data_IF_872565861994
#
_entry.id   IF_872565861994
#
_cell.length_a   1.000
_cell.length_b   1.000
_cell.length_c   1.000
_cell.angle_alpha   90.00
_cell.angle_beta   90.00
_cell.angle_gamma   90.00
#
_symmetry.space_group_name_H-M   'P 1'
#
loop_
_entity.id
_entity.type
_entity.pdbx_description
1 polymer ?
#
# COMPACT_ATOMS: atom_id res chain seq x y z
N UNK A 1 17.86 9.00 -40.79
CA UNK A 1 18.09 10.46 -40.42
C UNK A 1 17.26 10.48 -39.15
N UNK A 2 18.17 9.81 -37.99
CA UNK A 2 17.68 10.38 -36.63
C UNK A 2 18.54 11.04 -35.77
N UNK A 3 19.75 10.95 -36.19
CA UNK A 3 20.51 11.46 -35.13
C UNK A 3 20.79 12.95 -34.81
N UNK A 4 20.15 14.08 -36.11
CA UNK A 4 20.23 15.03 -35.88
C UNK A 4 19.63 15.81 -34.70
N UNK A 5 17.95 15.15 -34.39
CA UNK A 5 17.13 15.73 -33.09
C UNK A 5 17.34 15.57 -32.35
N UNK A 6 18.26 14.28 -31.86
CA UNK A 6 18.91 14.49 -30.15
C UNK A 6 20.14 15.16 -30.02
N UNK A 7 20.83 15.51 -30.81
CA UNK A 7 21.82 16.54 -30.75
C UNK A 7 21.45 18.31 -30.77
N UNK A 8 20.44 17.93 -31.25
CA UNK A 8 19.44 19.93 -31.16
C UNK A 8 19.02 19.86 -29.71
N UNK A 9 18.04 18.43 -29.26
CA UNK A 9 18.23 18.36 -27.89
C UNK A 9 18.92 18.97 -26.86
N UNK A 10 19.95 18.02 -27.05
CA UNK A 10 21.44 17.97 -25.87
C UNK A 10 21.84 19.11 -26.24
N UNK A 11 21.77 20.61 -27.48
CA UNK A 11 22.43 21.58 -27.40
C UNK A 11 21.76 22.85 -26.73
N UNK A 12 20.47 22.80 -26.33
CA UNK A 12 19.42 23.39 -25.96
C UNK A 12 19.47 23.26 -24.54
N UNK A 13 19.31 21.81 -24.16
CA UNK A 13 19.87 21.40 -22.68
C UNK A 13 21.00 22.67 -22.30
N UNK A 14 22.07 21.87 -22.84
CA UNK A 14 23.48 22.28 -22.49
C UNK A 14 23.36 24.13 -22.48
N UNK A 15 22.79 24.99 -23.54
CA UNK A 15 22.84 26.49 -23.39
C UNK A 15 21.93 27.02 -22.20
N UNK A 16 21.25 26.03 -22.04
CA UNK A 16 20.31 26.83 -20.78
C UNK A 16 20.57 26.11 -19.85
N UNK A 17 21.49 25.43 -18.97
CA UNK A 17 22.31 25.21 -18.26
C UNK A 17 23.22 25.96 -18.38
N UNK A 18 24.32 26.69 -19.38
CA UNK A 18 24.88 27.70 -19.63
C UNK A 18 24.43 29.02 -19.03
N UNK A 19 23.52 29.02 -19.40
CA UNK A 19 23.26 30.75 -19.22
C UNK A 19 22.19 30.72 -17.67
N UNK A 20 21.85 29.48 -17.20
CA UNK A 20 21.30 29.31 -15.47
C UNK A 20 22.92 29.68 -15.05
N UNK A 21 23.86 28.72 -15.39
CA UNK A 21 25.63 29.17 -14.69
C UNK A 21 25.46 30.34 -15.23
N UNK A 22 25.71 31.41 -16.40
CA UNK A 22 26.22 32.52 -16.23
C UNK A 22 25.12 33.51 -15.28
N UNK A 23 23.91 33.30 -15.69
CA UNK A 23 22.97 34.79 -14.82
C UNK A 23 23.03 34.56 -13.28
N UNK A 24 23.09 33.22 -12.92
CA UNK A 24 23.01 33.47 -11.36
C UNK A 24 24.07 32.92 -10.60
N UNK A 25 25.46 32.58 -11.16
CA UNK A 25 27.08 32.67 -10.51
C UNK A 25 27.02 30.56 -10.18
N UNK A 26 27.96 30.43 -9.85
CA UNK A 26 28.32 29.05 -8.79
C UNK A 26 27.46 28.88 -7.72
N UNK A 27 27.07 29.67 -7.29
CA UNK A 27 26.36 30.02 -5.80
C UNK A 27 25.03 29.42 -6.11
N UNK A 28 24.25 29.87 -7.10
CA UNK A 28 22.62 29.04 -7.50
C UNK A 28 22.88 27.39 -8.15
N UNK A 29 24.45 27.37 -8.81
CA UNK A 29 24.95 25.76 -9.18
C UNK A 29 24.62 24.48 -8.01
N UNK A 30 25.60 25.46 -6.83
CA UNK A 30 25.42 24.87 -5.28
C UNK A 30 24.10 24.83 -4.67
N UNK A 31 23.38 25.78 -4.74
CA UNK A 31 21.90 25.15 -4.39
C UNK A 31 21.18 24.92 -5.29
N UNK A 32 21.03 24.73 -6.99
CA UNK A 32 20.97 23.68 -7.65
C UNK A 32 21.06 22.36 -7.33
N UNK A 33 22.56 21.92 -7.04
CA UNK A 33 22.49 20.81 -6.64
C UNK A 33 22.13 19.80 -5.64
N UNK A 34 21.83 21.17 -4.33
CA UNK A 34 21.24 21.00 -2.82
C UNK A 34 19.98 20.15 -3.39
N UNK A 35 19.02 20.91 -4.36
CA UNK A 35 17.50 20.46 -4.72
C UNK A 35 17.62 19.50 -5.65
N UNK A 36 18.58 19.12 -6.51
CA UNK A 36 18.76 18.20 -7.41
C UNK A 36 18.55 16.69 -7.10
N UNK A 37 19.48 16.57 -6.08
CA UNK A 37 20.38 15.55 -5.81
C UNK A 37 19.07 14.35 -4.88
N UNK A 38 18.37 14.93 -4.49
CA UNK A 38 17.36 14.34 -3.99
C UNK A 38 16.31 13.49 -4.40
N UNK A 39 16.23 14.61 -5.45
CA UNK A 39 15.47 14.17 -7.11
C UNK A 39 16.33 12.89 -7.68
N UNK A 40 17.40 12.79 -8.24
CA UNK A 40 18.28 12.34 -9.04
C UNK A 40 17.92 10.86 -8.29
N UNK A 41 18.42 10.70 -6.65
CA UNK A 41 18.34 9.60 -5.80
C UNK A 41 16.86 8.89 -6.03
N UNK A 42 15.72 9.78 -5.97
CA UNK A 42 14.60 8.88 -5.32
C UNK A 42 14.18 8.37 -7.02
N UNK A 43 14.97 9.17 -7.97
CA UNK A 43 14.40 8.99 -9.64
C UNK A 43 15.12 7.09 -10.13
N UNK A 44 16.49 7.33 -9.17
CA UNK A 44 17.54 5.87 -9.13
C UNK A 44 16.50 4.94 -8.50
N UNK A 45 16.19 4.84 -7.10
CA UNK A 45 15.54 3.93 -6.91
C UNK A 45 13.71 3.89 -7.13
N UNK A 46 13.42 4.43 -7.71
CA UNK A 46 12.25 4.06 -8.24
C UNK A 46 12.49 3.05 -10.08
N UNK A 47 13.73 3.80 -10.47
CA UNK A 47 13.92 2.76 -11.45
C UNK A 47 14.58 1.19 -11.28
N UNK A 48 15.49 1.37 -10.09
CA UNK A 48 16.03 0.05 -9.09
C UNK A 48 14.53 -0.56 -8.71
N UNK A 49 13.92 -0.35 -8.18
CA UNK A 49 12.25 -0.60 -7.95
C UNK A 49 11.56 -1.46 -9.13
N UNK A 50 11.39 -0.68 -9.86
CA UNK A 50 10.97 -1.16 -11.36
C UNK A 50 11.60 -2.27 -11.71
N UNK A 51 12.89 -2.09 -11.95
CA UNK A 51 13.69 -2.87 -12.60
C UNK A 51 13.57 -4.66 -11.84
N UNK A 52 13.06 -4.18 -10.22
CA UNK A 52 12.83 -5.43 -9.53
C UNK A 52 11.89 -6.17 -9.45
N UNK A 53 10.91 -5.34 -9.37
CA UNK A 53 9.52 -6.02 -9.87
C UNK A 53 9.10 -6.31 -11.40
N UNK A 54 10.03 -5.54 -12.77
CA UNK A 54 10.10 -6.73 -13.73
C UNK A 54 10.73 -8.28 -13.66
N UNK A 55 12.29 -8.68 -12.75
CA UNK A 55 12.63 -9.15 -12.49
C UNK A 55 11.52 -10.33 -11.64
N UNK A 56 10.62 -10.13 -10.69
CA UNK A 56 9.81 -11.00 -10.15
C UNK A 56 8.75 -11.61 -11.24
N UNK A 57 8.69 -11.11 -12.42
CA UNK A 57 7.41 -11.36 -13.51
C UNK A 57 6.28 -12.29 -13.06
N UNK A 58 5.49 -11.34 -12.30
CA UNK A 58 4.34 -11.53 -11.10
C UNK A 58 3.71 -11.48 -12.39
N UNK A 59 1.93 -12.47 -12.40
CA UNK A 59 1.46 -12.28 -13.21
C UNK A 59 0.08 -12.79 -12.39
N UNK A 60 -0.99 -12.09 -12.95
CA UNK A 60 -2.30 -12.65 -11.78
C UNK A 60 -2.69 -14.09 -11.79
N UNK A 61 -3.23 -15.19 -11.01
CA UNK A 61 -3.50 -16.33 -11.13
C UNK A 61 -4.87 -15.95 -11.88
N UNK A 62 -5.19 -17.06 -12.85
CA UNK A 62 -6.83 -17.35 -13.20
C UNK A 62 -7.57 -17.38 -12.21
N UNK A 63 -7.45 -18.31 -10.87
CA UNK A 63 -7.88 -18.45 -10.16
C UNK A 63 -7.27 -18.31 -8.71
N UNK A 64 -7.89 -17.31 -7.55
CA UNK A 64 -7.43 -16.99 -6.61
C UNK A 64 -6.55 -17.96 -5.88
N UNK A 65 -5.36 -17.73 -5.86
CA UNK A 65 -4.37 -18.69 -5.46
C UNK A 65 -3.54 -18.16 -4.20
N UNK A 66 -3.62 -18.53 -2.71
CA UNK A 66 -2.67 -17.95 -1.83
C UNK A 66 -2.22 -19.27 -0.52
N UNK A 67 -0.84 -18.80 -0.58
CA UNK A 67 -0.28 -19.42 0.30
C UNK A 67 -0.44 -18.97 2.02
N UNK A 68 -0.36 -19.80 3.62
CA UNK A 68 -0.04 -18.72 4.59
C UNK A 68 1.06 -17.46 4.87
N UNK A 69 2.46 -17.97 4.19
CA UNK A 69 3.48 -17.35 4.00
C UNK A 69 2.87 -16.02 2.90
N UNK A 70 2.21 -16.05 1.93
CA UNK A 70 2.18 -15.18 1.58
C UNK A 70 0.52 -14.36 2.06
N UNK A 71 -0.02 -14.68 2.45
CA UNK A 71 -1.07 -14.43 3.50
C UNK A 71 -0.44 -13.16 4.51
N UNK A 72 0.71 -14.06 5.36
CA UNK A 72 1.47 -13.47 6.18
C UNK A 72 1.90 -11.96 5.82
N UNK A 73 3.04 -12.63 4.97
CA UNK A 73 3.58 -11.01 4.05
C UNK A 73 2.39 -10.20 3.49
N UNK A 74 1.39 -10.39 2.77
CA UNK A 74 0.32 -9.53 2.85
C UNK A 74 -0.26 -8.56 3.77
N UNK A 75 -0.92 -9.09 4.63
CA UNK A 75 -0.82 -8.48 6.48
C UNK A 75 0.13 -7.58 6.84
N UNK A 76 1.56 -8.43 7.20
CA UNK A 76 2.22 -7.44 7.45
C UNK A 76 2.93 -6.38 6.33
N UNK A 77 3.12 -6.41 5.42
CA UNK A 77 2.91 -5.21 4.60
C UNK A 77 2.03 -4.19 4.54
N UNK A 78 1.26 -4.57 4.81
CA UNK A 78 -0.38 -4.11 4.95
C UNK A 78 -0.09 -3.24 6.07
N UNK A 79 0.14 -3.56 6.77
CA UNK A 79 0.20 -2.84 8.50
C UNK A 79 1.47 -1.99 8.37
N UNK A 80 2.57 -2.22 7.46
CA UNK A 80 3.29 -1.17 7.37
C UNK A 80 3.42 -0.28 6.98
N UNK A 81 2.72 -0.77 5.68
CA UNK A 81 2.05 0.64 4.44
C UNK A 81 0.75 1.81 4.89
N UNK A 82 0.27 1.51 6.31
CA UNK A 82 -0.52 2.06 7.05
C UNK A 82 0.37 2.91 8.01
N UNK A 83 1.59 2.68 8.69
CA UNK A 83 1.91 3.13 9.55
C UNK A 83 2.84 4.25 8.52
N UNK A 84 3.59 3.70 7.61
CA UNK A 84 3.95 4.68 6.43
C UNK A 84 2.68 5.78 5.85
N UNK A 85 1.17 5.51 6.01
CA UNK A 85 0.52 6.23 5.14
C UNK A 85 0.06 7.68 6.58
N UNK A 86 0.06 7.08 7.76
CA UNK A 86 -0.34 7.39 8.77
C UNK A 86 0.94 8.72 9.48
N UNK A 87 2.09 8.50 9.39
CA UNK A 87 3.27 8.88 9.04
C UNK A 87 3.02 10.15 7.61
N UNK A 88 2.83 9.96 6.91
CA UNK A 88 2.69 10.93 5.49
C UNK A 88 1.45 11.75 6.04
N UNK A 89 0.29 11.90 6.57
CA UNK A 89 -0.57 12.68 6.96
C UNK A 89 -0.38 13.56 8.11
N UNK A 90 0.71 12.85 8.69
CA UNK A 90 1.34 13.65 10.06
C UNK A 90 2.26 15.07 9.71
N UNK A 91 2.63 14.33 8.26
CA UNK A 91 3.24 16.23 7.53
C UNK A 91 2.71 16.62 7.18
N UNK A 92 1.42 16.82 6.66
CA UNK A 92 0.18 17.56 5.80
C UNK A 92 -0.68 18.80 6.72
N UNK A 93 -0.35 17.96 7.67
CA UNK A 93 -0.71 19.35 9.23
C UNK A 93 -2.41 19.74 8.88
N UNK A 94 -3.27 20.14 9.78
CA UNK A 94 -4.29 20.34 9.85
C UNK A 94 -4.70 21.23 8.81
N UNK A 95 -5.60 21.30 7.90
CA UNK A 95 -5.94 22.04 6.92
C UNK A 95 -6.28 23.42 7.31
N UNK A 96 -6.52 24.02 8.63
CA UNK A 96 -7.07 25.07 9.04
C UNK A 96 -5.30 25.70 9.36
N UNK A 97 -4.04 24.96 9.51
CA UNK A 97 -2.70 25.93 9.45
C UNK A 97 -2.08 25.67 7.93
N UNK A 98 -2.96 25.81 6.56
CA UNK A 98 -2.34 25.87 5.54
C UNK A 98 -1.64 27.86 5.48
N UNK A 99 -0.42 27.54 6.19
CA UNK A 99 0.01 29.18 5.94
C UNK A 99 0.70 28.67 5.13
N UNK A 100 0.69 29.59 3.81
CA UNK A 100 1.59 29.34 2.76
C UNK A 100 3.31 28.80 2.68
N UNK A 101 3.32 27.29 2.48
CA UNK A 101 4.70 26.96 2.70
C UNK A 101 5.59 27.82 2.51
N UNK A 102 6.66 28.30 3.12
CA UNK A 102 7.42 29.51 2.50
C UNK A 102 8.39 28.23 1.33
N UNK A 103 8.81 29.01 0.35
CA UNK A 103 9.87 28.45 0.03
C UNK A 103 11.28 27.65 0.04
N UNK A 104 11.69 28.39 1.32
CA UNK A 104 12.22 27.83 2.32
C UNK A 104 12.09 26.44 3.14
N UNK A 105 10.99 26.14 3.21
CA UNK A 105 10.51 24.79 3.82
C UNK A 105 10.33 23.68 2.99
N UNK A 106 10.60 24.41 1.40
CA UNK A 106 10.45 22.98 0.31
C UNK A 106 11.97 21.78 -0.08
N UNK A 107 12.48 22.12 1.11
CA UNK A 107 13.65 21.02 0.94
C UNK A 107 13.73 19.94 1.93
N UNK A 108 12.84 20.50 3.15
CA UNK A 108 12.68 19.79 4.00
C UNK A 108 11.28 19.06 3.90
N UNK A 109 10.37 19.68 3.04
CA UNK A 109 9.18 18.78 2.50
C UNK A 109 9.65 17.31 1.67
N UNK A 110 10.50 18.04 0.70
CA UNK A 110 10.46 17.20 -0.57
C UNK A 110 11.80 15.86 -0.10
N UNK A 111 12.31 16.00 1.32
CA UNK A 111 12.95 14.92 1.96
C UNK A 111 12.31 13.96 2.66
N UNK A 112 11.35 14.53 2.90
CA UNK A 112 9.87 14.26 4.10
C UNK A 112 9.35 13.05 3.10
N UNK A 113 9.27 13.54 2.42
CA UNK A 113 8.35 13.33 1.28
C UNK A 113 9.11 12.05 0.37
N UNK A 114 10.53 12.37 0.21
CA UNK A 114 11.32 11.65 -0.80
C UNK A 114 12.01 10.33 0.36
N UNK A 115 11.85 10.50 1.36
CA UNK A 115 12.00 9.34 2.89
C UNK A 115 10.62 8.16 2.34
N UNK A 116 9.64 8.89 2.35
CA UNK A 116 8.21 8.20 2.70
C UNK A 116 8.01 7.24 1.61
N UNK A 117 8.43 7.74 0.31
CA UNK A 117 8.38 7.03 -0.63
C UNK A 117 9.56 6.16 -0.97
N UNK A 118 10.74 5.91 -0.68
CA UNK A 118 12.06 5.70 -0.80
C UNK A 118 11.39 4.10 0.79
N UNK A 119 10.83 4.27 1.82
CA UNK A 119 10.59 3.50 2.41
C UNK A 119 8.92 2.67 2.07
N UNK A 120 8.20 3.20 1.36
CA UNK A 120 7.23 2.36 0.96
C UNK A 120 7.84 1.04 0.03
N UNK A 121 8.68 1.96 -1.14
CA UNK A 121 9.24 0.80 -2.23
C UNK A 121 10.25 -0.17 -1.13
N UNK A 122 10.91 0.13 -0.12
CA UNK A 122 11.27 -0.92 0.70
C UNK A 122 10.71 -1.79 1.38
N UNK A 123 9.23 -1.28 1.74
CA UNK A 123 8.56 -2.16 2.24
C UNK A 123 8.44 -3.59 1.30
N UNK A 124 7.78 -3.08 0.17
CA UNK A 124 7.47 -4.21 -1.11
C UNK A 124 8.67 -5.55 -1.14
N UNK A 125 9.44 -4.52 -1.21
CA UNK A 125 10.59 -5.20 -1.47
C UNK A 125 11.23 -6.40 0.05
N UNK A 126 11.00 -5.88 1.40
CA UNK A 126 11.59 -6.27 2.57
C UNK A 126 10.48 -7.80 2.76
N UNK A 127 9.21 -7.74 2.33
CA UNK A 127 8.08 -8.38 1.82
C UNK A 127 7.73 -9.55 1.04
N UNK A 128 8.71 -9.03 0.04
CA UNK A 128 8.96 -9.99 -1.14
C UNK A 128 7.83 -10.12 -1.88
N UNK A 129 7.10 -9.03 -2.24
CA UNK A 129 5.75 -8.62 -2.50
C UNK A 129 5.73 -7.46 -3.86
N UNK A 130 5.16 -7.91 -5.09
CA UNK A 130 5.01 -6.68 -5.46
C UNK A 130 3.68 -6.19 -5.57
N UNK A 131 3.62 -4.52 -6.29
CA UNK A 131 2.58 -3.75 -5.90
C UNK A 131 1.29 -4.34 -6.61
N UNK A 132 1.16 -5.36 -7.73
CA UNK A 132 0.45 -5.88 -8.35
C UNK A 132 -0.25 -7.20 -7.59
N UNK A 133 0.57 -7.71 -6.90
CA UNK A 133 0.60 -8.91 -6.45
C UNK A 133 -0.50 -8.48 -4.93
N UNK A 134 -0.02 -7.01 -4.18
CA UNK A 134 -0.32 -6.87 -3.13
C UNK A 134 -2.00 -6.20 -3.57
N UNK A 135 -1.89 -5.50 -4.63
CA UNK A 135 -3.54 -5.03 -5.33
C UNK A 135 -4.33 -6.02 -5.61
N UNK A 136 -3.58 -7.16 -5.93
CA UNK A 136 -4.69 -8.87 -6.09
C UNK A 136 -4.99 -9.14 -5.11
N UNK A 137 -5.35 -9.40 -3.91
CA UNK A 137 -4.97 -9.68 -2.76
C UNK A 137 -5.76 -8.77 -1.50
N UNK A 138 -5.43 -7.35 -1.98
CA UNK A 138 -5.87 -6.27 -1.36
C UNK A 138 -8.05 -6.37 -2.19
N UNK A 139 -8.20 -6.41 -2.94
CA UNK A 139 -9.03 -6.73 -4.14
C UNK A 139 -9.73 -8.47 -3.49
N UNK A 140 -9.31 -8.73 -3.12
CA UNK A 140 -9.59 -10.30 -3.24
C UNK A 140 -10.46 -10.58 -1.47
N UNK A 141 -9.50 -9.64 -0.59
CA UNK A 141 -9.66 -10.21 0.50
C UNK A 141 -10.69 -8.55 1.01
N UNK A 142 -10.35 -7.56 0.90
CA UNK A 142 -10.83 -6.53 1.44
C UNK A 142 -12.78 -6.03 0.40
N UNK A 143 -12.44 -6.17 -0.79
CA UNK A 143 -13.57 -5.82 -1.85
C UNK A 143 -13.72 -7.50 -2.11
N UNK A 144 -13.54 -8.31 -1.99
CA UNK A 144 -14.52 -9.47 -2.56
C UNK A 144 -15.15 -10.30 -1.30
N UNK A 145 -14.04 -10.76 -0.45
CA UNK A 145 -14.03 -11.84 0.80
C UNK A 145 -14.63 -11.28 2.05
N UNK A 146 -14.33 -10.30 2.43
CA UNK A 146 -14.76 -9.66 4.22
C UNK A 146 -16.22 -9.10 3.44
N UNK A 147 -16.02 -8.07 2.81
CA UNK A 147 -17.36 -7.62 2.49
C UNK A 147 -18.87 -8.77 2.06
N UNK A 148 -18.75 -9.43 1.47
CA UNK A 148 -19.18 -10.63 1.28
C UNK A 148 -19.65 -11.50 2.34
N UNK A 149 -19.31 -11.88 3.58
CA UNK A 149 -19.12 -12.42 4.88
C UNK A 149 -19.89 -11.20 5.70
N UNK A 150 -19.09 -9.93 5.71
CA UNK A 150 -20.44 -9.65 6.56
C UNK A 150 -21.77 -8.68 5.91
N UNK A 151 -21.93 -8.97 4.47
CA UNK A 151 -23.33 -8.93 4.15
C UNK A 151 -24.44 -9.57 4.43
N UNK A 152 -23.58 -10.99 4.64
CA UNK A 152 -24.50 -12.34 4.87
C UNK A 152 -24.28 -12.53 6.26
N UNK A 153 -24.12 -11.32 7.26
CA UNK A 153 -24.04 -11.56 8.91
C UNK A 153 -22.76 -12.86 9.37
N UNK A 154 -22.26 -13.68 8.95
CA UNK A 154 -21.52 -14.35 8.54
C UNK A 154 -19.98 -13.94 9.06
N UNK A 155 -19.93 -13.03 10.09
CA UNK A 155 -18.65 -12.35 10.14
C UNK A 155 -18.09 -13.30 11.01
N UNK A 156 -16.85 -13.70 10.84
CA UNK A 156 -15.75 -14.73 11.57
C UNK A 156 -15.08 -14.20 12.84
N UNK A 157 -14.97 -12.86 12.83
CA UNK A 157 -14.34 -12.23 13.97
C UNK A 157 -15.24 -12.17 14.90
N UNK A 158 -16.22 -11.62 14.64
CA UNK A 158 -17.69 -11.29 15.58
C UNK A 158 -17.77 -12.71 16.03
N UNK A 159 -18.09 -13.87 15.28
CA UNK A 159 -18.09 -15.26 16.14
C UNK A 159 -16.94 -15.29 16.97
N UNK A 160 -15.49 -15.27 16.75
CA UNK A 160 -14.78 -15.56 17.66
C UNK A 160 -14.85 -15.08 19.09
N UNK A 161 -15.32 -13.49 18.36
CA UNK A 161 -14.79 -12.53 19.87
C UNK A 161 -16.70 -12.85 21.18
N UNK A 162 -17.85 -13.33 20.09
CA UNK A 162 -19.05 -13.79 21.21
C UNK A 162 -18.65 -15.38 21.72
N UNK A 163 -17.61 -15.99 21.41
CA UNK A 163 -17.23 -17.25 21.78
C UNK A 163 -16.53 -16.91 22.89
N UNK A 164 -15.64 -15.97 22.60
CA UNK A 164 -15.00 -15.19 23.87
C UNK A 164 -15.24 -15.38 25.04
N UNK A 165 -16.29 -14.34 24.65
CA UNK A 165 -17.00 -13.90 25.98
C UNK A 165 -18.07 -14.72 26.10
N UNK A 166 -18.23 -15.94 25.65
CA UNK A 166 -19.30 -16.93 26.44
C UNK A 166 -18.41 -17.81 26.97
N UNK A 167 -17.17 -18.01 26.35
CA UNK A 167 -16.48 -18.67 27.41
C UNK A 167 -16.04 -18.33 28.81
N UNK A 168 -15.52 -16.81 28.49
CA UNK A 168 -15.17 -15.93 29.89
C UNK A 168 -16.69 -16.40 30.79
N UNK A 169 -17.85 -15.91 30.31
CA UNK A 169 -19.28 -16.08 31.28
C UNK A 169 -19.06 -17.27 31.93
N UNK A 170 -18.75 -18.70 30.73
CA UNK A 170 -18.99 -19.80 31.26
C UNK A 170 -17.51 -20.20 32.53
N UNK A 171 -16.58 -19.49 32.65
CA UNK A 171 -15.53 -19.38 33.78
C UNK A 171 -16.14 -18.71 34.97
N UNK A 172 -16.91 -17.91 35.15
CA UNK A 172 -17.54 -17.11 36.35
C UNK A 172 -19.00 -18.22 36.68
N UNK A 173 -19.35 -19.09 35.90
CA UNK A 173 -20.58 -19.51 35.92
C UNK A 173 -20.80 -20.63 37.39
N UNK A 174 -21.48 -20.37 38.15
CA UNK A 174 -21.46 -21.35 39.64
C UNK A 174 -22.26 -22.64 39.18
N UNK A 175 -23.07 -22.83 38.26
CA UNK A 175 -23.82 -23.89 37.87
C UNK A 175 -23.37 -24.67 36.32
N UNK A 176 -22.78 -26.13 36.64
CA UNK A 176 -22.24 -27.18 36.21
C UNK A 176 -23.12 -27.22 34.72
N UNK A 177 -24.29 -27.63 35.13
CA UNK A 177 -25.41 -27.35 34.25
C UNK A 177 -25.16 -26.14 32.75
N UNK A 178 -25.62 -25.09 33.18
CA UNK A 178 -24.99 -23.86 32.79
C UNK A 178 -23.72 -23.41 32.09
N UNK A 179 -22.37 -23.56 33.18
CA UNK A 179 -21.47 -24.00 32.38
C UNK A 179 -21.25 -24.46 31.87
N UNK A 180 -21.47 -25.80 31.43
CA UNK A 180 -21.76 -26.80 30.49
C UNK A 180 -22.16 -26.38 28.69
N UNK A 181 -22.91 -26.00 28.74
CA UNK A 181 -24.18 -25.37 28.25
C UNK A 181 -23.25 -24.29 27.42
N UNK A 182 -23.39 -22.95 28.24
CA UNK A 182 -22.02 -22.17 27.69
C UNK A 182 -20.93 -22.70 26.90
N UNK A 183 -20.40 -23.41 27.14
CA UNK A 183 -19.27 -24.27 26.50
C UNK A 183 -19.51 -24.71 25.53
N UNK A 184 -20.98 -25.49 25.31
CA UNK A 184 -21.06 -25.79 24.00
C UNK A 184 -21.68 -24.82 22.94
N UNK A 185 -22.18 -23.84 23.63
CA UNK A 185 -23.02 -23.02 22.75
C UNK A 185 -21.33 -22.24 21.86
N UNK A 186 -20.74 -21.91 22.88
CA UNK A 186 -18.70 -21.05 22.08
C UNK A 186 -18.31 -21.89 21.06
N UNK A 187 -18.39 -23.13 21.41
CA UNK A 187 -17.87 -24.58 20.54
C UNK A 187 -18.34 -24.01 19.12
N UNK A 188 -20.16 -24.29 19.80
CA UNK A 188 -20.85 -24.57 18.25
C UNK A 188 -20.56 -23.27 17.37
N UNK A 189 -20.54 -21.83 17.94
CA UNK A 189 -20.18 -20.73 17.06
C UNK A 189 -18.99 -21.04 16.58
N UNK A 190 -17.58 -21.51 16.78
CA UNK A 190 -16.61 -21.47 16.37
C UNK A 190 -16.30 -22.36 15.12
N UNK A 191 -17.26 -23.34 15.38
CA UNK A 191 -17.82 -24.51 14.09
C UNK A 191 -18.21 -24.17 12.93
N UNK A 192 -18.98 -23.23 13.39
CA UNK A 192 -19.75 -22.64 12.32
C UNK A 192 -19.21 -22.02 11.37
N UNK A 193 -18.47 -22.66 10.13
CA UNK A 193 -18.20 -22.10 9.03
C UNK A 193 -18.68 -21.98 7.91
N UNK A 194 -18.74 -20.62 7.76
CA UNK A 194 -19.20 -19.89 6.42
C UNK A 194 -19.15 -20.52 5.14
N UNK A 195 -19.58 -20.82 3.83
CA UNK A 195 -19.75 -21.09 3.42
C UNK A 195 -18.52 -19.84 2.55
N UNK A 196 -17.58 -20.47 1.30
CA UNK A 196 -16.79 -20.17 0.71
C UNK A 196 -17.72 -19.13 -0.13
N UNK A 197 -17.26 -17.61 -0.38
CA UNK A 197 -18.13 -16.62 -1.44
C UNK A 197 -18.06 -17.14 -2.67
N UNK A 198 -18.85 -17.04 -3.48
CA UNK A 198 -18.92 -16.78 -5.17
C UNK A 198 -17.52 -16.94 -5.77
N UNK A 199 -16.58 -17.66 -6.35
CA UNK A 199 -15.25 -17.41 -7.20
C UNK A 199 -14.06 -17.40 -5.95
N UNK A 200 -14.23 -18.14 -5.03
CA UNK A 200 -12.74 -18.10 -3.79
C UNK A 200 -12.83 -19.72 -3.39
N UNK A 201 -11.68 -20.15 -3.75
CA UNK A 201 -11.76 -21.66 -3.91
C UNK A 201 -11.32 -21.97 -1.64
N UNK A 202 -12.37 -23.08 -2.11
CA UNK A 202 -12.04 -23.30 -0.61
C UNK A 202 -11.54 -23.70 0.80
N UNK A 203 -10.03 -23.79 0.05
CA UNK A 203 -8.50 -23.37 0.72
C UNK A 203 -8.41 -22.14 0.83
N UNK A 204 -8.18 -21.08 -0.24
CA UNK A 204 -7.66 -19.85 0.13
C UNK A 204 -9.22 -19.50 1.07
N UNK A 205 -10.85 -20.28 1.40
CA UNK A 205 -11.16 -19.07 2.07
C UNK A 205 -11.34 -19.95 3.16
N UNK A 206 -10.57 -21.12 3.95
CA UNK A 206 -10.22 -21.81 4.73
C UNK A 206 -8.81 -20.68 5.28
N UNK A 207 -7.74 -20.80 4.61
CA UNK A 207 -6.72 -19.72 5.28
C UNK A 207 -7.06 -18.65 5.33
N UNK A 208 -8.12 -17.60 4.75
CA UNK A 208 -8.69 -16.29 5.44
C UNK A 208 -9.14 -16.30 6.86
N UNK A 209 -10.37 -17.57 6.65
CA UNK A 209 -10.71 -17.09 8.02
C UNK A 209 -9.54 -17.72 9.36
N UNK A 210 -8.35 -18.11 9.31
CA UNK A 210 -7.45 -18.10 10.17
C UNK A 210 -6.97 -17.45 10.67
N UNK A 211 -6.77 -15.87 9.57
CA UNK A 211 -6.39 -15.26 9.98
C UNK A 211 -7.74 -13.90 10.09
N UNK A 212 -8.61 -13.86 9.98
CA UNK A 212 -10.05 -13.39 9.94
C UNK A 212 -9.88 -11.70 11.29
N UNK A 213 -9.49 -12.10 12.68
CA UNK A 213 -9.59 -11.31 13.85
C UNK A 213 -8.33 -10.06 13.17
N UNK A 214 -7.13 -10.53 12.42
CA UNK A 214 -6.37 -9.83 12.07
C UNK A 214 -6.77 -8.78 10.95
N UNK A 215 -7.55 -9.64 10.07
CA UNK A 215 -8.01 -9.23 8.50
C UNK A 215 -9.40 -7.93 8.60
N UNK A 216 -10.14 -8.49 9.65
CA UNK A 216 -11.05 -7.15 10.58
C UNK A 216 -10.60 -6.21 11.16
N UNK A 217 -9.58 -6.46 12.13
CA UNK A 217 -9.16 -5.60 12.99
C UNK A 217 -8.34 -4.02 12.22
N UNK A 218 -7.61 -4.41 10.63
CA UNK A 218 -6.82 -3.19 9.70
C UNK A 218 -8.78 -3.05 9.20
N UNK A 219 -8.04 -1.16 9.13
CA UNK A 219 -9.22 -0.80 8.36
C UNK A 219 -9.67 -0.95 7.08
N UNK A 220 -10.99 -1.04 6.70
CA UNK A 220 -11.43 -1.21 5.65
C UNK A 220 -11.22 0.00 4.85
N UNK A 221 -10.65 -0.27 3.34
CA UNK A 221 -10.41 0.59 2.58
C UNK A 221 -9.18 0.72 1.87
N UNK A 222 -8.96 1.01 0.38
CA UNK A 222 -8.02 0.60 -0.44
C UNK A 222 -6.47 1.50 0.31
N UNK A 223 -5.78 0.75 0.09
CA UNK A 223 -4.45 1.29 0.80
C UNK A 223 -3.37 1.16 -0.69
N UNK A 224 -3.72 2.12 -1.52
CA UNK A 224 -3.26 2.27 -2.90
C UNK A 224 -2.02 2.22 -2.78
N UNK A 225 -1.65 0.82 -4.15
CA UNK A 225 -0.39 0.59 -4.19
C UNK A 225 0.31 1.31 -4.52
N UNK A 226 -0.39 2.16 -5.28
CA UNK A 226 0.13 3.79 -6.25
C UNK A 226 1.24 4.51 -5.39
N UNK A 227 2.54 4.22 -5.79
CA UNK A 227 3.81 4.83 -6.40
C UNK A 227 3.06 5.78 -7.93
N UNK A 228 3.13 7.36 -6.99
CA UNK A 228 2.34 8.19 -8.10
C UNK A 228 3.49 8.20 -9.69
N UNK A 229 2.34 8.06 -10.21
CA UNK A 229 3.09 7.39 -11.79
C UNK A 229 3.31 8.93 -12.11
N UNK A 230 4.71 9.35 -12.49
CA UNK A 230 4.63 10.74 -13.09
C UNK A 230 4.04 10.49 -14.30
N UNK A 231 2.85 11.83 -14.62
CA UNK A 231 1.93 12.49 -15.15
C UNK A 231 2.84 12.19 -16.81
N UNK A 232 2.35 10.96 -17.12
CA UNK A 232 2.84 10.72 -18.80
C UNK A 232 2.74 12.13 -19.36
N UNK A 233 3.68 12.74 -19.87
CA UNK A 233 3.15 13.61 -20.75
C UNK A 233 2.03 13.51 -21.84
N UNK A 234 0.87 14.60 -21.94
CA UNK A 234 -0.62 14.71 -22.56
C UNK A 234 1.10 15.28 -23.80
N UNK A 235 0.32 14.01 -25.03
CA UNK A 235 0.30 14.90 -26.14
C UNK A 235 -0.07 15.79 -26.76
N UNK A 236 0.14 16.96 -26.93
CA UNK A 236 0.14 18.70 -27.31
C UNK A 236 -0.60 18.42 -28.73
N UNK A 237 -2.22 18.08 -28.65
CA UNK A 237 -2.72 18.12 -30.04
C UNK A 237 -2.66 18.98 -30.73
N UNK A 238 -1.31 19.52 -31.54
CA UNK A 238 -1.22 20.68 -32.53
C UNK A 238 -2.02 20.47 -33.66
N UNK A 239 -3.32 21.30 -33.33
CA UNK A 239 -4.41 21.06 -34.34
C UNK A 239 -4.76 22.68 -34.71
N UNK A 240 -4.14 23.22 -35.77
CA UNK A 240 -4.58 24.36 -36.53
C UNK A 240 -4.08 24.68 -37.70
N UNK A 241 -4.99 24.51 -39.09
CA UNK A 241 -4.65 25.31 -40.13
C UNK A 241 -4.78 26.63 -40.05
#
# INVERSE_FOLDING_TARGET
MRARGCLVAVAVVLALVGVVAAVFGPGALRRARQVYAPISRMKDEQRDFEAWVRQQNWHAPATPALSAEKLDAFLALRRELRGLDQRAESFRGPASERRRARFEDMPAIMEGVGGLVSDRLQAFRRHNMVPAEYDSLDRLVYEKWLPTLLASRADPAARDRAAVEIEKAAGSETSPAVRARLRQVAASLRQSVPPPPEGIPPEVHQLLLTRAGEIESQPTGRIAARVARPREGRPESTASP
#
